data_IF_074230235931
#
_entry.id   IF_074230235931
#
_cell.length_a   1.000
_cell.length_b   1.000
_cell.length_c   1.000
_cell.angle_alpha   90.00
_cell.angle_beta   90.00
_cell.angle_gamma   90.00
#
_symmetry.space_group_name_H-M   'P 1'
#
loop_
_entity.id
_entity.type
_entity.pdbx_description
1 polymer ?
#
# COMPACT_ATOMS: atom_id res chain seq x y z
N UNK A 1 50.73 7.46 34.98
CA UNK A 1 49.94 8.25 33.59
C UNK A 1 48.77 7.98 33.44
N UNK A 2 47.97 6.98 34.19
CA UNK A 2 46.52 6.66 34.01
C UNK A 2 46.01 7.83 34.80
N UNK A 3 46.32 8.49 36.26
CA UNK A 3 45.66 9.46 36.77
C UNK A 3 45.53 10.83 36.16
N UNK A 4 46.66 10.74 34.93
CA UNK A 4 46.52 11.89 34.09
C UNK A 4 45.26 12.40 33.10
N UNK A 5 45.20 10.70 32.67
CA UNK A 5 43.86 10.98 32.20
C UNK A 5 42.60 11.07 32.27
N UNK A 6 41.78 10.61 33.84
CA UNK A 6 40.86 10.93 34.57
C UNK A 6 40.58 12.16 34.77
N UNK A 7 41.78 13.12 34.96
CA UNK A 7 41.74 14.57 35.46
C UNK A 7 41.16 15.44 34.05
N UNK A 8 41.52 14.65 33.02
CA UNK A 8 41.61 15.44 31.45
C UNK A 8 39.87 14.95 31.29
N UNK A 9 39.69 13.56 31.45
CA UNK A 9 38.21 13.37 30.89
C UNK A 9 37.44 14.15 32.13
N UNK A 10 37.64 14.41 33.40
CA UNK A 10 36.37 14.96 34.13
C UNK A 10 36.83 16.48 33.78
N UNK A 11 37.15 16.95 33.33
CA UNK A 11 37.81 18.85 32.78
C UNK A 11 36.97 18.95 31.51
N UNK A 12 36.53 17.37 30.74
CA UNK A 12 35.97 17.75 29.08
C UNK A 12 34.29 17.78 29.81
N UNK A 13 34.51 17.28 30.65
CA UNK A 13 33.21 16.50 31.11
C UNK A 13 32.40 17.95 31.97
N UNK A 14 33.06 18.49 32.78
CA UNK A 14 32.80 19.58 33.39
C UNK A 14 32.65 20.85 32.42
N UNK A 15 33.67 20.79 30.98
CA UNK A 15 33.28 22.16 29.88
C UNK A 15 32.26 21.95 29.27
N UNK A 16 31.61 20.38 29.21
CA UNK A 16 30.44 20.01 28.33
C UNK A 16 29.26 20.21 28.82
N UNK A 17 29.02 20.12 30.14
CA UNK A 17 28.42 20.31 31.36
C UNK A 17 27.65 21.88 31.11
N UNK A 18 29.23 22.32 31.14
CA UNK A 18 28.86 24.09 31.42
C UNK A 18 28.57 24.81 30.55
N UNK A 19 28.82 24.27 29.09
CA UNK A 19 28.22 24.70 27.72
C UNK A 19 26.96 24.09 27.62
N UNK A 20 26.26 23.42 28.27
CA UNK A 20 24.98 22.75 28.65
C UNK A 20 24.04 23.60 28.97
N UNK A 21 24.97 23.71 30.23
CA UNK A 21 24.10 24.95 31.24
C UNK A 21 23.26 26.11 30.29
N UNK A 22 24.86 26.54 30.03
CA UNK A 22 25.10 28.55 29.10
C UNK A 22 24.02 28.05 28.05
N UNK A 23 23.65 27.20 27.21
CA UNK A 23 22.81 27.29 26.31
C UNK A 23 21.36 26.96 26.69
N UNK A 24 21.09 26.32 27.99
CA UNK A 24 19.40 26.31 28.48
C UNK A 24 19.39 27.68 29.40
N UNK A 25 20.62 28.54 29.52
CA UNK A 25 19.93 29.95 30.30
C UNK A 25 19.90 30.45 29.21
N UNK A 26 20.75 30.78 27.94
CA UNK A 26 20.28 31.79 27.00
C UNK A 26 18.85 31.14 26.57
N UNK A 27 18.21 30.18 26.14
CA UNK A 27 17.16 30.23 25.71
C UNK A 27 15.86 30.34 26.84
N UNK A 28 15.69 30.13 28.13
CA UNK A 28 15.42 30.64 29.48
C UNK A 28 15.16 31.88 29.03
N UNK A 29 16.39 33.13 29.22
CA UNK A 29 16.22 34.43 28.71
C UNK A 29 15.42 34.61 27.58
N UNK A 30 15.52 34.08 26.21
CA UNK A 30 14.83 33.88 25.01
C UNK A 30 13.16 33.93 25.38
N UNK A 31 12.97 32.85 26.32
CA UNK A 31 11.24 32.82 26.25
C UNK A 31 10.68 33.44 27.05
N UNK A 32 11.45 34.12 28.18
CA UNK A 32 11.06 35.37 28.90
C UNK A 32 11.06 36.71 28.72
N UNK A 33 11.76 37.04 27.32
CA UNK A 33 11.76 38.04 26.58
C UNK A 33 10.85 37.95 25.40
N UNK A 34 9.90 36.82 24.98
CA UNK A 34 8.88 36.45 23.79
C UNK A 34 8.33 37.55 24.35
N UNK A 35 7.94 38.61 22.46
CA UNK A 35 7.15 39.06 22.71
C UNK A 35 5.75 38.88 21.80
N UNK A 36 4.88 39.57 21.88
CA UNK A 36 3.24 39.06 21.65
C UNK A 36 3.17 38.91 19.68
N UNK A 37 4.09 39.31 19.21
CA UNK A 37 4.60 39.22 17.86
C UNK A 37 5.02 37.63 17.39
N UNK A 38 6.03 37.68 18.57
CA UNK A 38 6.44 35.96 18.45
C UNK A 38 4.91 35.22 19.09
N UNK A 39 4.15 35.19 19.57
CA UNK A 39 3.63 34.53 19.83
C UNK A 39 2.28 34.20 18.94
N UNK A 40 2.12 35.56 18.30
CA UNK A 40 1.10 35.84 16.61
C UNK A 40 1.85 34.72 15.45
N UNK A 41 3.32 34.82 15.45
CA UNK A 41 3.78 33.68 14.50
C UNK A 41 3.88 32.56 14.69
N UNK A 42 4.11 31.87 16.18
CA UNK A 42 3.94 30.86 16.72
C UNK A 42 2.49 29.99 16.34
N UNK A 43 1.22 31.18 16.49
CA UNK A 43 -0.12 31.05 16.27
C UNK A 43 -0.45 30.86 14.76
N UNK A 44 0.05 31.72 13.92
CA UNK A 44 0.34 31.16 12.21
C UNK A 44 0.71 30.13 11.92
N UNK A 45 2.14 29.87 12.47
CA UNK A 45 2.83 28.38 11.70
C UNK A 45 1.91 27.58 12.56
N UNK A 46 1.16 27.02 13.83
CA UNK A 46 0.13 26.06 14.01
C UNK A 46 -0.75 25.81 12.91
N UNK A 47 -1.71 27.02 12.83
CA UNK A 47 -2.66 27.40 11.72
C UNK A 47 -2.85 27.64 10.61
N UNK A 48 -1.24 27.14 9.82
CA UNK A 48 -0.85 26.62 8.65
C UNK A 48 -0.69 25.14 8.94
N UNK A 49 0.08 25.25 9.43
CA UNK A 49 0.35 23.43 9.96
C UNK A 49 -0.91 22.26 9.70
N UNK A 50 -2.26 23.20 10.39
CA UNK A 50 -3.59 22.44 10.45
C UNK A 50 -4.33 22.42 9.18
N UNK A 51 -3.79 23.64 8.96
CA UNK A 51 -4.78 23.68 7.18
C UNK A 51 -3.91 23.09 6.05
N UNK A 52 -2.68 22.76 5.80
CA UNK A 52 -1.91 21.49 5.38
C UNK A 52 -2.41 20.22 5.67
N UNK A 53 -1.91 20.28 6.64
CA UNK A 53 -2.86 19.02 7.04
C UNK A 53 -3.92 18.59 6.42
N UNK A 54 -5.20 19.35 6.82
CA UNK A 54 -6.33 18.90 6.18
C UNK A 54 -6.30 19.04 4.63
N UNK A 55 -5.70 19.66 4.08
CA UNK A 55 -5.55 19.60 2.79
C UNK A 55 -4.94 18.80 2.17
N UNK A 56 -3.84 18.01 2.81
CA UNK A 56 -3.81 16.67 2.57
C UNK A 56 -4.45 15.41 2.63
N UNK A 57 -5.19 15.45 4.00
CA UNK A 57 -6.17 15.03 4.01
C UNK A 57 -7.43 14.78 2.72
N UNK A 58 -7.70 16.24 2.73
CA UNK A 58 -8.45 16.18 1.24
C UNK A 58 -8.09 15.56 0.19
N UNK A 59 -6.96 15.72 -0.25
CA UNK A 59 -6.21 15.58 -1.27
C UNK A 59 -5.94 14.09 -1.73
N UNK A 60 -5.79 13.26 -0.68
CA UNK A 60 -5.88 11.87 -0.06
C UNK A 60 -7.32 11.70 -0.32
N UNK A 61 -8.54 11.56 0.41
CA UNK A 61 -9.90 11.32 -0.23
C UNK A 61 -10.53 11.71 -1.61
N UNK A 62 -9.81 12.87 -2.16
CA UNK A 62 -10.07 13.02 -3.79
C UNK A 62 -9.57 11.75 -4.44
N UNK A 63 -8.20 11.40 -4.35
CA UNK A 63 -7.64 10.40 -4.71
C UNK A 63 -7.73 8.95 -4.47
N UNK A 64 -8.96 8.57 -3.99
CA UNK A 64 -9.95 7.58 -3.89
C UNK A 64 -9.75 6.84 -2.38
N UNK A 65 -8.35 7.95 -1.59
CA UNK A 65 -8.36 6.89 -0.10
C UNK A 65 -9.21 6.50 0.77
N UNK A 66 -9.11 5.28 1.89
CA UNK A 66 -10.30 5.69 2.46
C UNK A 66 -11.66 4.47 1.83
N UNK A 67 -11.92 4.65 0.40
CA UNK A 67 -12.59 3.89 -0.03
C UNK A 67 -11.75 2.55 -0.84
N UNK A 68 -13.01 1.47 -1.16
CA UNK A 68 -12.16 0.37 -1.36
C UNK A 68 -13.62 0.04 -2.65
N UNK A 69 -12.55 0.49 -4.06
CA UNK A 69 -12.60 0.45 -5.55
C UNK A 69 -12.40 -1.07 -6.24
N UNK A 70 -12.98 -0.96 -6.95
CA UNK A 70 -13.19 -2.51 -7.91
C UNK A 70 -11.91 -1.72 -9.22
N UNK A 71 -10.74 -2.06 -9.80
CA UNK A 71 -10.52 -1.67 -10.76
C UNK A 71 -10.46 -2.96 -11.75
N UNK A 72 -11.33 -2.76 -12.82
CA UNK A 72 -11.26 -3.86 -13.97
C UNK A 72 -9.96 -4.19 -15.06
N UNK A 73 -9.14 -2.27 -15.14
CA UNK A 73 -8.77 -2.06 -16.22
C UNK A 73 -6.57 -2.23 -15.42
N UNK A 74 -5.85 -3.02 -16.26
CA UNK A 74 -4.34 -2.73 -15.81
C UNK A 74 -3.98 -1.54 -15.73
N UNK A 75 -4.45 -0.76 -16.85
CA UNK A 75 -4.07 1.26 -16.86
C UNK A 75 -3.85 1.45 -15.67
N UNK A 76 -5.68 1.69 -15.08
CA UNK A 76 -6.02 2.30 -13.93
C UNK A 76 -5.32 1.75 -13.02
N UNK A 77 -4.59 0.61 -12.65
CA UNK A 77 -4.38 0.06 -11.90
C UNK A 77 -2.65 0.60 -11.42
N UNK A 78 -1.85 0.61 -12.45
CA UNK A 78 -0.56 1.44 -12.48
C UNK A 78 -0.99 3.17 -12.25
N UNK A 79 -1.69 3.35 -12.31
CA UNK A 79 -2.07 5.08 -12.33
C UNK A 79 -2.83 5.46 -11.37
N UNK A 80 -3.25 4.79 -10.13
CA UNK A 80 -3.65 4.81 -9.13
C UNK A 80 -2.53 4.42 -7.98
N UNK A 81 -1.73 3.29 -8.29
CA UNK A 81 -0.21 3.07 -7.64
C UNK A 81 0.64 4.04 -8.24
N UNK A 82 0.60 4.75 -9.11
CA UNK A 82 1.19 6.08 -9.12
C UNK A 82 1.15 7.56 -7.66
N UNK A 83 -0.08 7.50 -8.82
CA UNK A 83 -0.65 8.55 -7.70
C UNK A 83 -0.97 8.87 -6.04
N UNK A 84 -0.28 7.69 -5.31
CA UNK A 84 -0.75 7.61 -4.22
C UNK A 84 0.63 6.51 -3.29
N UNK A 85 1.12 6.52 -2.19
CA UNK A 85 2.57 6.42 -2.42
C UNK A 85 1.77 5.03 -1.44
N UNK A 86 0.98 4.92 -0.86
CA UNK A 86 0.27 3.75 -0.21
C UNK A 86 -0.47 3.14 -0.73
N UNK A 87 -0.55 1.97 -1.44
CA UNK A 87 -1.46 1.21 -2.22
C UNK A 87 -1.80 -0.73 -1.50
N UNK A 88 -3.15 -1.15 -1.22
CA UNK A 88 -3.22 -2.17 -1.00
C UNK A 88 -4.03 -2.70 -2.40
N UNK A 89 -3.60 -3.88 -3.32
CA UNK A 89 -4.41 -4.46 -4.09
C UNK A 89 -4.64 -6.29 -3.66
N UNK A 90 -5.74 -6.18 -3.75
CA UNK A 90 -6.34 -7.76 -3.44
C UNK A 90 -6.34 -8.10 -4.83
N UNK A 91 -5.95 -9.13 -5.14
CA UNK A 91 -6.32 -9.97 -6.70
C UNK A 91 -6.80 -10.87 -6.22
N UNK A 92 -8.19 -11.04 -6.44
CA UNK A 92 -8.96 -12.28 -6.45
C UNK A 92 -9.27 -13.08 -7.88
N UNK A 93 -9.57 -14.31 -7.37
CA UNK A 93 -9.90 -15.06 -8.82
C UNK A 93 -11.35 -15.78 -8.50
N UNK A 94 -12.18 -15.32 -9.49
CA UNK A 94 -13.68 -15.75 -9.24
C UNK A 94 -13.91 -17.60 -8.92
N UNK A 95 -14.09 -17.90 -7.87
CA UNK A 95 -14.16 -19.28 -7.25
C UNK A 95 -13.34 -19.77 -5.70
N UNK A 96 -12.84 -18.58 -5.41
CA UNK A 96 -12.05 -18.76 -4.12
C UNK A 96 -12.77 -17.97 -2.98
N UNK A 97 -12.93 -18.64 -1.81
CA UNK A 97 -14.20 -18.46 -1.00
C UNK A 97 -12.88 -17.76 0.13
N UNK A 98 -11.75 -17.73 0.15
CA UNK A 98 -11.05 -16.90 1.32
C UNK A 98 -10.82 -15.53 0.23
N UNK A 99 -10.69 -15.07 -0.90
CA UNK A 99 -10.42 -13.85 -1.21
C UNK A 99 -12.26 -13.17 -0.53
N UNK A 100 -13.24 -14.17 -0.79
CA UNK A 100 -14.06 -12.88 0.15
C UNK A 100 -13.98 -12.97 1.77
N UNK A 101 -13.74 -13.65 1.99
CA UNK A 101 -12.91 -13.23 3.81
C UNK A 101 -12.05 -11.63 3.84
N UNK A 102 -11.19 -11.93 2.69
CA UNK A 102 -10.32 -10.82 2.88
C UNK A 102 -11.04 -9.43 2.37
N UNK A 103 -11.77 -9.54 1.38
CA UNK A 103 -12.97 -8.17 0.70
C UNK A 103 -13.50 -8.00 1.97
N UNK A 104 -14.22 -8.23 2.54
CA UNK A 104 -15.02 -8.10 3.61
C UNK A 104 -13.84 -7.20 4.97
N UNK A 105 -13.13 -7.70 4.89
CA UNK A 105 -12.24 -6.95 5.76
C UNK A 105 -11.21 -5.78 5.11
N UNK A 106 -11.55 -5.56 4.03
CA UNK A 106 -10.96 -4.51 3.38
C UNK A 106 -11.60 -3.23 3.63
N UNK A 107 -13.12 -3.91 3.30
CA UNK A 107 -14.04 -2.78 3.22
C UNK A 107 -13.91 -2.61 4.49
N UNK A 108 -13.73 -2.92 5.56
CA UNK A 108 -13.37 -2.64 7.10
C UNK A 108 -12.13 -1.47 7.59
N UNK A 109 -11.71 -2.17 6.85
CA UNK A 109 -10.08 -1.38 7.35
C UNK A 109 -9.63 0.04 6.25
N UNK A 110 -10.27 0.40 4.88
CA UNK A 110 -10.59 1.49 4.38
C UNK A 110 -10.90 2.50 5.10
N UNK A 111 -11.76 2.29 5.33
CA UNK A 111 -12.43 3.41 6.21
C UNK A 111 -12.13 3.58 7.51
N UNK A 112 -11.09 2.99 8.40
CA UNK A 112 -10.23 3.53 8.90
C UNK A 112 -8.56 4.01 8.49
N UNK A 113 -8.50 3.80 7.75
CA UNK A 113 -6.73 3.75 7.04
C UNK A 113 -7.14 4.75 5.87
N UNK A 114 -7.03 6.44 5.77
CA UNK A 114 -7.29 7.27 5.26
C UNK A 114 -6.34 7.72 4.43
N UNK A 115 -4.89 7.47 4.79
CA UNK A 115 -3.91 7.16 4.22
C UNK A 115 -3.11 5.83 3.38
N UNK A 116 -4.21 5.32 3.14
CA UNK A 116 -4.06 4.16 2.02
C UNK A 116 -4.88 4.16 1.50
N UNK A 117 -4.85 3.81 -0.10
CA UNK A 117 -5.74 3.22 -1.18
C UNK A 117 -5.94 1.94 -1.17
N UNK A 118 -7.05 1.39 -0.44
CA UNK A 118 -7.54 0.01 -1.39
C UNK A 118 -8.54 -0.23 -2.31
N UNK A 119 -7.67 -1.18 -3.26
CA UNK A 119 -8.32 -1.80 -4.22
C UNK A 119 -8.50 -3.56 -4.40
N UNK A 120 -9.75 -4.01 -5.21
CA UNK A 120 -9.35 -4.86 -5.86
C UNK A 120 -9.56 -4.89 -7.25
N UNK A 121 -8.51 -6.33 -7.76
CA UNK A 121 -8.89 -6.69 -8.83
C UNK A 121 -8.95 -7.99 -9.25
N UNK A 122 -9.78 -7.78 -10.27
CA UNK A 122 -9.45 -9.47 -11.03
C UNK A 122 -8.67 -9.83 -11.67
N UNK A 123 -7.58 -11.33 -10.62
CA UNK A 123 -6.42 -11.37 -11.08
C UNK A 123 -6.00 -12.70 -12.46
N UNK A 124 -7.39 -12.79 -13.35
CA UNK A 124 -7.68 -13.41 -14.82
C UNK A 124 -7.24 -12.15 -15.61
N UNK A 125 -8.02 -11.00 -15.61
CA UNK A 125 -7.76 -9.97 -16.22
C UNK A 125 -6.27 -9.05 -16.48
N UNK A 126 -5.65 -8.80 -14.92
CA UNK A 126 -4.65 -8.25 -15.01
C UNK A 126 -3.87 -9.14 -15.10
N UNK A 127 -3.25 -10.16 -14.41
CA UNK A 127 -2.33 -11.11 -14.65
C UNK A 127 -2.33 -11.91 -16.16
N UNK A 128 -3.12 -11.90 -17.03
CA UNK A 128 -2.65 -12.09 -18.39
C UNK A 128 -2.09 -11.95 -18.96
N UNK A 129 -1.57 -10.28 -18.88
CA UNK A 129 -0.57 -9.91 -19.63
C UNK A 129 0.99 -9.58 -19.33
N UNK A 130 0.76 -10.22 -17.53
CA UNK A 130 2.02 -9.67 -17.07
C UNK A 130 2.96 -10.99 -16.49
N UNK A 131 2.24 -12.38 -16.70
CA UNK A 131 2.80 -13.30 -15.70
C UNK A 131 4.03 -13.82 -16.08
N UNK A 132 4.39 -13.16 -17.43
CA UNK A 132 5.31 -13.55 -17.81
C UNK A 132 6.45 -13.14 -18.01
N UNK A 133 6.77 -11.87 -16.75
CA UNK A 133 7.08 -10.98 -16.86
C UNK A 133 8.36 -10.75 -15.40
N UNK A 134 7.54 -10.78 -13.95
CA UNK A 134 7.90 -10.51 -12.84
C UNK A 134 8.07 -11.20 -12.12
N UNK A 135 7.99 -12.93 -11.95
CA UNK A 135 8.94 -13.55 -11.35
C UNK A 135 8.87 -14.29 -9.71
N UNK A 136 7.25 -13.14 -9.22
CA UNK A 136 7.01 -13.09 -7.58
C UNK A 136 5.94 -14.01 -7.04
N UNK A 137 5.25 -14.60 -8.41
CA UNK A 137 4.22 -16.08 -8.28
C UNK A 137 4.27 -16.60 -8.92
N UNK A 138 5.13 -17.97 -8.44
CA UNK A 138 5.00 -19.11 -9.24
C UNK A 138 3.07 -19.62 -9.41
N UNK A 139 2.81 -19.76 -10.19
CA UNK A 139 1.45 -20.37 -10.53
C UNK A 139 1.39 -21.68 -11.07
N UNK A 140 1.45 -22.40 -10.37
CA UNK A 140 1.36 -23.98 -11.15
C UNK A 140 -0.11 -24.26 -11.52
N UNK A 141 -0.22 -23.91 -12.65
CA UNK A 141 -1.58 -24.53 -13.62
C UNK A 141 -1.51 -25.65 -13.13
N UNK A 142 -2.46 -26.26 -13.11
CA UNK A 142 -2.73 -28.12 -12.80
C UNK A 142 -3.55 -28.06 -13.64
N UNK A 143 -2.47 -28.78 -14.63
CA UNK A 143 -2.83 -29.00 -16.30
C UNK A 143 -4.57 -30.38 -15.92
N UNK A 144 -5.19 -29.49 -16.25
CA UNK A 144 -6.62 -30.27 -16.43
C UNK A 144 -6.31 -31.26 -17.81
N UNK A 145 -5.91 -32.00 -17.65
CA UNK A 145 -6.03 -33.13 -19.11
C UNK A 145 -7.64 -32.99 -19.84
N UNK A 146 -7.58 -32.48 -20.93
CA UNK A 146 -8.63 -32.53 -21.12
C UNK A 146 -9.18 -33.88 -21.32
N UNK A 147 -10.63 -34.21 -21.29
CA UNK A 147 -11.49 -35.76 -21.55
C UNK A 147 -11.09 -35.95 -22.57
N UNK A 148 -10.16 -36.74 -22.96
CA UNK A 148 -10.38 -37.82 -24.51
C UNK A 148 -12.27 -37.98 -25.05
N UNK A 149 -12.20 -36.70 -25.82
CA UNK A 149 -13.26 -37.50 -26.69
C UNK A 149 -13.22 -38.18 -27.43
N UNK A 150 -13.47 -39.57 -26.89
CA UNK A 150 -13.76 -40.29 -28.36
C UNK A 150 -15.16 -39.91 -28.66
N UNK A 151 -14.88 -39.18 -29.97
CA UNK A 151 -16.21 -39.44 -31.22
C UNK A 151 -16.38 -40.33 -31.91
N UNK A 152 -17.10 -41.64 -31.16
CA UNK A 152 -17.30 -43.03 -32.05
C UNK A 152 -18.17 -42.77 -32.86
N UNK A 153 -17.88 -42.88 -34.52
CA UNK A 153 -18.53 -42.61 -35.31
C UNK A 153 -18.54 -44.18 -36.10
N UNK A 154 -20.07 -44.52 -35.38
CA UNK A 154 -20.73 -45.72 -35.69
C UNK A 154 -21.26 -45.18 -37.23
N UNK A 155 -20.34 -44.98 -38.17
CA UNK A 155 -20.94 -45.65 -39.62
C UNK A 155 -20.99 -47.19 -40.09
N UNK A 156 -21.33 -48.22 -39.79
CA UNK A 156 -21.68 -49.74 -40.36
C UNK A 156 -23.19 -49.96 -40.67
N UNK A 157 -23.82 -49.02 -41.30
CA UNK A 157 -24.84 -50.06 -42.02
C UNK A 157 -24.89 -50.08 -43.13
N UNK A 158 -24.38 -51.12 -43.50
CA UNK A 158 -24.32 -51.88 -45.02
C UNK A 158 -25.68 -52.33 -45.23
N UNK A 159 -26.45 -51.41 -46.38
CA UNK A 159 -27.57 -52.09 -46.54
C UNK A 159 -27.01 -53.01 -47.82
N UNK A 160 -27.05 -53.62 -48.03
CA UNK A 160 -26.98 -54.93 -49.31
C UNK A 160 -28.50 -56.00 -48.86
N UNK A 161 -28.68 -55.67 -49.98
CA UNK A 161 -30.41 -56.70 -50.71
C UNK A 161 -30.80 -57.18 -49.49
N UNK A 162 -32.37 -57.23 -49.59
CA UNK A 162 -33.23 -58.06 -50.13
C UNK A 162 -34.55 -57.20 -50.57
N UNK A 163 -35.12 -57.82 -51.81
CA UNK A 163 -35.95 -57.91 -52.57
C UNK A 163 -37.93 -57.45 -52.01
N UNK A 164 -38.11 -56.64 -52.40
CA UNK A 164 -39.69 -56.91 -52.25
C UNK A 164 -40.62 -56.06 -53.51
N UNK A 165 -40.78 -57.33 -54.33
CA UNK A 165 -41.86 -56.66 -55.25
C UNK A 165 -42.17 -55.58 -56.26
#
# INVERSE_FOLDING_TARGET
MASNLNGKFETQLMKAAQLVEEHIDSEIQRLDNLDEDDLETVRRKRMEELMKAQKAKNEMLTNGHGRYDEVADEKEFFEATKKSKNVVCLFYLQGNFRCKIVDKHFEKLCTKHIGTRFIHVNAEKVLENRLALSGIVTVEKKKIEKPNKKIIRSCDIEYDNEEDW
#
